data_IF_327419793560
#
_entry.id   IF_327419793560
#
_cell.length_a   1.000
_cell.length_b   1.000
_cell.length_c   1.000
_cell.angle_alpha   90.00
_cell.angle_beta   90.00
_cell.angle_gamma   90.00
#
_symmetry.space_group_name_H-M   'P 1'
#
loop_
_entity.id
_entity.type
_entity.pdbx_description
1 polymer ?
#
# COMPACT_ATOMS: atom_id res chain seq x y z
N UNK A 1 45.97 -19.45 -7.93
CA UNK A 1 44.98 -19.84 -8.97
C UNK A 1 44.04 -19.88 -8.65
N UNK A 2 43.16 -20.21 -7.94
CA UNK A 2 41.81 -19.34 -7.32
C UNK A 2 41.02 -18.72 -6.91
N UNK A 3 41.95 -17.36 -6.74
CA UNK A 3 41.79 -15.93 -6.85
C UNK A 3 41.53 -15.43 -8.53
N UNK A 4 42.08 -15.51 -9.26
CA UNK A 4 42.12 -15.61 -10.73
C UNK A 4 40.34 -15.99 -11.26
N UNK A 5 40.34 -17.71 -10.74
CA UNK A 5 38.84 -17.95 -11.34
C UNK A 5 37.66 -16.74 -10.89
N UNK A 6 38.01 -16.89 -9.81
CA UNK A 6 36.62 -16.54 -8.74
C UNK A 6 36.53 -15.14 -9.72
N UNK A 7 37.63 -14.72 -9.37
CA UNK A 7 37.29 -12.50 -10.69
C UNK A 7 36.91 -13.32 -11.69
N UNK A 8 37.28 -13.79 -12.67
CA UNK A 8 36.81 -14.36 -13.75
C UNK A 8 35.41 -14.71 -13.80
N UNK A 9 34.63 -15.15 -12.88
CA UNK A 9 33.28 -16.10 -12.99
C UNK A 9 32.58 -14.71 -12.41
N UNK A 10 32.47 -13.80 -11.33
CA UNK A 10 32.29 -12.26 -10.87
C UNK A 10 31.90 -11.33 -12.18
N UNK A 11 32.85 -11.73 -13.03
CA UNK A 11 32.97 -10.93 -14.43
C UNK A 11 31.57 -11.42 -15.49
N UNK A 12 31.99 -12.87 -15.36
CA UNK A 12 31.12 -13.22 -16.45
C UNK A 12 29.86 -12.87 -15.85
N UNK A 13 29.52 -13.16 -14.36
CA UNK A 13 28.45 -13.18 -13.80
C UNK A 13 27.22 -11.22 -14.35
N UNK A 14 28.69 -10.71 -14.03
CA UNK A 14 28.04 -9.30 -14.33
C UNK A 14 27.87 -9.08 -15.61
N UNK A 15 28.65 -9.59 -16.45
CA UNK A 15 27.83 -9.03 -18.12
C UNK A 15 26.90 -9.96 -18.36
N UNK A 16 26.48 -11.35 -17.70
CA UNK A 16 24.87 -11.82 -17.78
C UNK A 16 24.24 -11.40 -17.21
N UNK A 17 24.52 -10.54 -16.15
CA UNK A 17 23.24 -9.77 -15.51
C UNK A 17 22.79 -8.35 -16.26
N UNK A 18 23.64 -7.85 -16.95
CA UNK A 18 23.83 -6.72 -17.50
C UNK A 18 23.54 -7.03 -19.03
N UNK A 19 23.67 -8.29 -19.87
CA UNK A 19 22.96 -8.33 -20.62
C UNK A 19 21.36 -8.83 -20.73
N UNK A 20 21.13 -9.50 -19.65
CA UNK A 20 19.77 -9.91 -19.07
C UNK A 20 18.46 -8.84 -18.89
N UNK A 21 19.80 -7.67 -18.40
CA UNK A 21 18.65 -6.13 -18.18
C UNK A 21 18.88 -5.82 -19.44
N UNK A 22 19.83 -5.29 -20.55
CA UNK A 22 19.17 -5.17 -21.39
C UNK A 22 18.48 -6.14 -22.64
N UNK A 23 18.60 -7.21 -22.56
CA UNK A 23 16.93 -8.03 -23.13
C UNK A 23 15.93 -7.30 -22.53
N UNK A 24 15.21 -6.83 -21.54
CA UNK A 24 13.73 -6.53 -20.95
C UNK A 24 13.57 -5.13 -21.41
N UNK A 25 14.72 -4.55 -22.29
CA UNK A 25 14.46 -3.09 -22.98
C UNK A 25 15.39 -2.04 -22.26
N UNK A 26 15.99 -1.19 -23.66
CA UNK A 26 17.10 -0.50 -23.16
C UNK A 26 16.56 0.88 -23.39
N UNK A 27 17.15 2.11 -23.02
CA UNK A 27 17.26 3.68 -23.27
C UNK A 27 18.29 4.26 -23.50
N UNK A 28 18.18 5.41 -23.90
CA UNK A 28 19.36 5.93 -24.57
C UNK A 28 19.68 6.79 -23.55
N UNK A 29 20.98 6.66 -22.90
CA UNK A 29 21.24 7.50 -21.50
C UNK A 29 22.64 8.72 -21.99
N UNK A 30 22.40 10.21 -21.95
CA UNK A 30 23.69 10.85 -22.55
C UNK A 30 24.94 10.56 -21.09
N UNK A 31 26.09 10.35 -21.37
CA UNK A 31 27.20 10.07 -20.76
C UNK A 31 27.60 11.65 -20.67
N UNK A 32 27.85 11.73 -19.41
CA UNK A 32 28.98 12.96 -19.17
C UNK A 32 29.92 13.63 -20.28
N UNK A 33 30.09 12.58 -21.17
CA UNK A 33 31.52 12.79 -22.72
C UNK A 33 30.39 13.40 -23.66
N UNK A 34 28.90 13.37 -23.66
CA UNK A 34 28.43 13.36 -24.81
C UNK A 34 27.45 12.24 -25.93
N UNK A 35 28.45 11.32 -25.29
CA UNK A 35 27.87 9.73 -25.91
C UNK A 35 26.89 9.19 -25.85
N UNK A 36 25.69 8.95 -26.53
CA UNK A 36 24.76 8.61 -26.40
C UNK A 36 24.80 6.92 -26.40
N UNK A 37 24.58 6.05 -25.23
CA UNK A 37 24.84 4.79 -24.67
C UNK A 37 23.54 4.17 -24.43
N UNK A 38 23.35 2.97 -24.75
CA UNK A 38 22.28 1.87 -24.04
C UNK A 38 22.31 1.28 -22.99
N UNK A 39 21.59 1.68 -21.91
CA UNK A 39 21.35 1.54 -20.59
C UNK A 39 20.17 0.80 -20.86
N UNK A 40 20.65 -0.42 -19.53
CA UNK A 40 19.08 -1.35 -18.85
C UNK A 40 17.98 -0.69 -18.74
N UNK A 41 16.59 -0.40 -18.95
CA UNK A 41 15.52 0.58 -18.25
C UNK A 41 15.63 0.13 -16.92
N UNK A 42 16.06 0.66 -16.12
CA UNK A 42 15.66 0.59 -14.28
C UNK A 42 14.32 0.46 -14.28
N UNK A 43 13.45 -0.39 -14.22
CA UNK A 43 12.55 -0.81 -13.37
C UNK A 43 12.04 -0.32 -12.05
N UNK A 44 11.79 0.95 -12.15
CA UNK A 44 11.39 0.90 -10.30
C UNK A 44 10.00 0.00 -10.55
N UNK A 45 10.30 -0.25 -8.77
CA UNK A 45 9.68 -1.41 -9.22
C UNK A 45 8.66 -0.47 -7.78
N UNK A 46 7.33 0.04 -8.75
CA UNK A 46 5.87 0.83 -8.25
C UNK A 46 5.38 -0.29 -7.26
N UNK A 47 5.41 0.17 -5.50
CA UNK A 47 5.29 -0.23 -5.10
C UNK A 47 3.33 -0.09 -4.99
N UNK A 48 2.65 -1.16 -4.94
CA UNK A 48 1.31 -0.86 -5.60
C UNK A 48 0.64 0.11 -4.50
N UNK A 49 0.86 0.72 -3.88
CA UNK A 49 0.66 1.50 -2.84
C UNK A 49 -0.68 1.96 -2.97
N UNK A 50 -1.87 2.35 -4.25
CA UNK A 50 -2.58 2.42 -4.58
C UNK A 50 -3.59 1.26 -4.42
N UNK A 51 -2.77 0.23 -4.86
CA UNK A 51 -3.88 -1.27 -4.32
C UNK A 51 -3.82 -1.64 -2.86
N UNK A 52 -2.96 -1.08 -1.82
CA UNK A 52 -3.39 -1.21 -0.61
C UNK A 52 -4.34 -0.49 -0.17
N UNK A 53 -4.89 0.92 -0.63
CA UNK A 53 -5.41 2.33 -0.38
C UNK A 53 -6.91 1.49 -0.81
N UNK A 54 -6.74 0.56 -1.97
CA UNK A 54 -7.99 0.04 -2.30
C UNK A 54 -9.09 -0.72 -1.42
N UNK A 55 -8.10 -1.69 -0.42
CA UNK A 55 -8.36 -2.64 -0.57
C UNK A 55 -8.86 -2.26 1.18
N UNK A 56 -8.09 -1.54 1.82
CA UNK A 56 -8.01 -0.78 3.01
C UNK A 56 -9.89 -0.23 3.00
N UNK A 57 -9.85 0.97 1.69
CA UNK A 57 -11.22 1.60 1.34
C UNK A 57 -12.29 0.51 1.67
N UNK A 58 -12.40 -0.69 0.36
CA UNK A 58 -13.29 -1.63 0.55
C UNK A 58 -13.61 -2.28 1.68
N UNK A 59 -12.24 -2.56 2.48
CA UNK A 59 -13.00 -3.23 4.01
C UNK A 59 -13.47 -2.06 4.74
N UNK A 60 -13.36 -0.88 4.89
CA UNK A 60 -14.07 0.05 5.91
C UNK A 60 -15.50 0.06 4.95
N UNK A 61 -16.01 0.08 3.87
CA UNK A 61 -17.35 0.29 3.20
C UNK A 61 -18.01 -0.73 3.95
N UNK A 62 -17.28 -2.33 3.32
CA UNK A 62 -17.98 -3.68 3.64
C UNK A 62 -18.42 -3.70 5.37
N UNK A 63 -17.67 -3.08 6.15
CA UNK A 63 -17.75 -3.21 7.37
C UNK A 63 -19.27 -1.73 7.94
N UNK A 64 -18.88 -1.07 7.61
CA UNK A 64 -20.58 0.17 7.37
C UNK A 64 -20.79 -0.44 6.69
N UNK A 65 -21.45 -1.22 5.91
CA UNK A 65 -22.25 -1.93 5.57
C UNK A 65 -22.99 -2.91 6.41
N UNK A 66 -22.23 -3.46 6.81
CA UNK A 66 -22.29 -4.68 7.63
C UNK A 66 -23.24 -3.96 9.26
N UNK A 67 -22.51 -3.36 9.77
CA UNK A 67 -22.77 -2.22 10.88
C UNK A 67 -24.51 -2.13 10.76
N UNK A 68 -24.76 -1.44 9.37
CA UNK A 68 -26.07 -0.71 9.23
C UNK A 68 -26.68 -1.97 8.74
N UNK A 69 -26.39 -2.69 8.82
CA UNK A 69 -27.46 -4.18 8.30
C UNK A 69 -28.29 -4.88 9.68
N UNK A 70 -27.19 -4.71 10.91
CA UNK A 70 -27.47 -5.36 12.12
C UNK A 70 -28.31 -4.10 13.25
N UNK A 71 -28.27 -3.20 12.79
CA UNK A 71 -29.45 -1.92 13.48
C UNK A 71 -28.53 -1.15 14.45
N UNK A 72 -28.85 -0.11 14.43
CA UNK A 72 -28.02 1.06 15.18
C UNK A 72 -28.60 1.45 16.31
N UNK A 73 -29.20 0.72 17.20
CA UNK A 73 -30.06 1.46 18.44
C UNK A 73 -29.24 1.42 19.65
N UNK A 74 -27.99 0.89 20.02
CA UNK A 74 -27.12 0.67 20.49
C UNK A 74 -26.15 1.20 20.33
N UNK A 75 -25.90 2.15 19.97
CA UNK A 75 -24.52 2.54 19.13
C UNK A 75 -23.29 3.21 20.52
N UNK A 76 -23.79 3.71 21.04
CA UNK A 76 -22.78 4.33 22.48
C UNK A 76 -22.45 3.09 23.71
N UNK A 77 -23.55 2.66 24.05
CA UNK A 77 -23.54 1.25 24.87
C UNK A 77 -22.56 -0.19 24.43
N UNK A 78 -22.71 -0.54 22.92
CA UNK A 78 -21.57 -1.27 22.25
C UNK A 78 -20.37 -0.86 22.23
N UNK A 79 -20.11 0.05 22.35
CA UNK A 79 -18.73 1.14 21.75
C UNK A 79 -18.38 1.06 23.76
N UNK A 80 -18.96 1.39 24.65
CA UNK A 80 -18.65 1.20 26.25
C UNK A 80 -18.24 -0.34 26.26
N UNK A 81 -18.86 -1.29 25.76
CA UNK A 81 -18.99 -2.63 25.61
C UNK A 81 -17.70 -2.68 24.67
N UNK A 82 -17.57 -3.07 24.14
CA UNK A 82 -16.37 -2.91 22.93
C UNK A 82 -15.17 -2.50 23.66
N UNK A 83 -14.70 -1.57 24.49
CA UNK A 83 -13.45 -0.94 25.31
C UNK A 83 -13.35 -1.80 26.56
N UNK A 84 -14.26 -2.56 27.02
CA UNK A 84 -14.17 -3.21 28.31
C UNK A 84 -13.97 -4.67 27.88
N UNK A 85 -13.68 -4.83 26.48
CA UNK A 85 -13.83 -6.02 25.68
C UNK A 85 -11.83 -6.83 25.48
N UNK A 86 -11.74 -7.55 24.48
CA UNK A 86 -10.73 -8.01 24.55
C UNK A 86 -9.74 -7.53 23.98
N UNK A 87 -8.47 -7.27 23.62
CA UNK A 87 -7.59 -6.22 23.21
C UNK A 87 -7.70 -5.82 21.97
N UNK A 88 -8.31 -7.09 20.56
CA UNK A 88 -8.35 -6.80 19.73
C UNK A 88 -10.04 -5.80 19.56
N UNK A 89 -10.73 -6.03 20.38
CA UNK A 89 -11.85 -5.35 20.56
C UNK A 89 -11.55 -4.13 21.25
N UNK A 90 -10.92 -3.78 21.44
CA UNK A 90 -10.60 -2.51 22.54
C UNK A 90 -9.56 -1.75 21.24
N UNK A 91 -8.83 -2.32 20.64
CA UNK A 91 -8.76 -1.50 19.21
C UNK A 91 -9.80 -1.29 18.00
N UNK A 92 -10.79 -1.98 18.05
CA UNK A 92 -12.01 -1.67 17.50
C UNK A 92 -12.75 -0.37 17.61
N UNK A 93 -13.05 -0.61 19.19
CA UNK A 93 -13.34 0.44 19.94
C UNK A 93 -12.57 1.77 19.65
N UNK A 94 -11.71 1.67 19.43
CA UNK A 94 -10.78 2.74 19.28
C UNK A 94 -11.11 3.56 17.87
N UNK A 95 -10.62 2.38 17.16
CA UNK A 95 -11.18 2.81 15.68
C UNK A 95 -12.46 3.15 15.38
N UNK A 96 -14.00 3.19 16.30
CA UNK A 96 -14.87 3.66 16.55
C UNK A 96 -15.06 4.58 17.37
N UNK A 97 -14.27 5.39 18.17
CA UNK A 97 -14.29 6.51 18.68
C UNK A 97 -14.95 7.55 17.35
N UNK A 98 -16.30 8.43 17.61
CA UNK A 98 -16.74 9.59 17.18
C UNK A 98 -15.36 10.56 16.90
N UNK A 99 -14.95 10.66 16.01
CA UNK A 99 -14.30 11.38 14.84
C UNK A 99 -15.02 12.70 15.14
N UNK A 100 -14.19 13.78 15.15
CA UNK A 100 -14.93 15.21 14.70
C UNK A 100 -15.31 15.50 13.35
N UNK A 101 -14.98 14.78 12.41
CA UNK A 101 -15.17 14.73 10.78
C UNK A 101 -16.59 13.85 10.63
N UNK A 102 -16.69 12.49 11.68
CA UNK A 102 -17.97 11.58 11.49
C UNK A 102 -19.23 12.39 12.17
N UNK A 103 -19.04 13.72 13.28
CA UNK A 103 -20.18 14.59 13.48
C UNK A 103 -20.25 15.28 12.44
N UNK A 104 -19.48 15.91 11.20
CA UNK A 104 -20.12 16.94 10.05
C UNK A 104 -20.39 16.26 9.32
N UNK A 105 -19.81 14.92 8.85
CA UNK A 105 -20.54 13.90 8.09
C UNK A 105 -21.82 13.32 8.56
N UNK A 106 -22.09 13.08 9.28
CA UNK A 106 -23.56 12.41 10.00
C UNK A 106 -24.42 13.59 9.73
N UNK A 107 -23.99 15.19 10.13
CA UNK A 107 -25.37 16.22 10.00
C UNK A 107 -25.02 16.10 8.71
N UNK A 108 -24.32 16.26 7.61
CA UNK A 108 -24.86 16.42 6.59
C UNK A 108 -25.42 15.19 5.67
N UNK A 109 -25.03 14.28 5.91
CA UNK A 109 -26.05 12.98 5.62
C UNK A 109 -27.52 13.11 6.46
N UNK A 110 -27.61 14.15 7.99
CA UNK A 110 -29.00 13.54 8.18
C UNK A 110 -29.94 15.01 7.69
N UNK A 111 -29.04 16.21 6.87
CA UNK A 111 -30.12 16.93 5.73
C UNK A 111 -30.20 16.49 4.56
N UNK A 112 -29.48 15.88 3.97
CA UNK A 112 -30.07 15.11 2.83
C UNK A 112 -30.95 14.20 3.07
N UNK A 113 -30.90 13.90 3.50
CA UNK A 113 -32.37 12.55 4.16
C UNK A 113 -33.57 13.71 5.19
N UNK A 114 -33.83 14.82 4.67
CA UNK A 114 -34.60 15.40 5.30
C UNK A 114 -35.89 15.80 3.93
#
# INVERSE_FOLDING_TARGET
>A
MAQHDLNFSRRVDRLDRKHNAMSRGHDIVQRPDGLLVAAPIRRRRSWPARLLILIVVLFVVFKALLFVSVGGVTYEERVARLQAGTPVEAMGAWLMQVDPVTRVLAAQISDLMR
#
